data_IF_650881180794
#
_entry.id   IF_650881180794
#
_cell.length_a   1.000
_cell.length_b   1.000
_cell.length_c   1.000
_cell.angle_alpha   90.00
_cell.angle_beta   90.00
_cell.angle_gamma   90.00
#
_symmetry.space_group_name_H-M   'P 1'
#
loop_
_entity.id
_entity.type
_entity.pdbx_description
1 polymer ?
#
# COMPACT_ATOMS: atom_id res chain seq x y z
N UNK A 1 -10.47 4.85 -30.02
CA UNK A 1 -10.66 4.34 -29.25
C UNK A 1 -9.16 3.13 -28.78
N UNK A 2 -8.65 3.99 -27.96
CA UNK A 2 -7.09 3.52 -27.21
C UNK A 2 -6.26 2.36 -27.26
N UNK A 3 -7.11 1.42 -28.06
CA UNK A 3 -6.28 0.21 -28.61
C UNK A 3 -6.92 -1.41 -28.11
N UNK A 4 -8.21 -1.61 -28.14
CA UNK A 4 -8.73 -2.69 -28.12
C UNK A 4 -7.93 -3.99 -28.94
N UNK A 5 -8.24 -5.27 -27.89
CA UNK A 5 -7.10 -6.40 -28.51
C UNK A 5 -5.98 -6.37 -28.40
N UNK A 6 -5.18 -5.05 -27.67
CA UNK A 6 -3.67 -5.19 -27.10
C UNK A 6 -3.46 -6.60 -26.55
N UNK A 7 -2.13 -6.97 -27.30
CA UNK A 7 -1.99 -8.79 -26.78
C UNK A 7 -2.11 -9.98 -27.76
N UNK A 8 -3.35 -9.50 -28.50
CA UNK A 8 -4.08 -10.55 -29.77
C UNK A 8 -3.16 -10.40 -30.88
N UNK A 9 -2.20 -10.83 -31.28
CA UNK A 9 -2.04 -11.07 -33.12
C UNK A 9 -2.86 -11.41 -33.89
N UNK A 10 -2.74 -9.74 -34.98
CA UNK A 10 -3.60 -10.40 -36.08
C UNK A 10 -2.89 -11.03 -36.98
N UNK A 11 -2.84 -12.49 -37.33
CA UNK A 11 -2.60 -13.37 -38.20
C UNK A 11 -3.14 -12.81 -39.83
N UNK A 12 -2.25 -13.09 -40.75
CA UNK A 12 -2.48 -12.44 -42.09
C UNK A 12 -3.01 -13.85 -42.90
N UNK A 13 -3.93 -13.75 -43.62
CA UNK A 13 -3.79 -15.19 -44.77
C UNK A 13 -3.11 -14.84 -45.44
N UNK A 14 -2.37 -15.78 -46.84
CA UNK A 14 -1.32 -15.70 -47.45
C UNK A 14 -1.85 -14.47 -48.49
N UNK A 15 -3.53 -14.72 -49.21
CA UNK A 15 -3.53 -13.84 -50.29
C UNK A 15 -3.57 -12.44 -49.36
N UNK A 16 -3.66 -11.97 -48.35
CA UNK A 16 -3.86 -11.02 -47.74
C UNK A 16 -2.05 -10.23 -48.03
N UNK A 17 -1.12 -11.19 -47.61
CA UNK A 17 0.02 -11.28 -47.50
C UNK A 17 0.70 -10.43 -49.14
N UNK A 18 0.26 -11.23 -50.27
CA UNK A 18 0.71 -11.07 -51.79
C UNK A 18 -0.26 -9.52 -51.86
N UNK A 19 -1.66 -9.02 -51.43
CA UNK A 19 -2.15 -7.81 -51.78
C UNK A 19 -1.75 -6.68 -50.28
N UNK A 20 -0.38 -6.68 -49.62
CA UNK A 20 0.69 -5.80 -49.31
C UNK A 20 0.00 -6.00 -47.85
N UNK A 21 -0.45 -6.56 -47.27
CA UNK A 21 -0.86 -6.75 -46.24
C UNK A 21 -1.40 -6.27 -45.43
N UNK A 22 -1.99 -5.96 -43.97
CA UNK A 22 -2.49 -5.10 -43.02
C UNK A 22 -2.04 -3.46 -43.16
N UNK A 23 -3.17 -2.58 -43.93
CA UNK A 23 -3.38 -1.35 -43.62
C UNK A 23 -3.25 -0.77 -41.77
N UNK A 24 -2.75 0.33 -41.25
CA UNK A 24 -2.91 0.70 -40.32
C UNK A 24 -3.42 1.79 -41.02
N UNK A 25 -4.33 2.19 -40.12
CA UNK A 25 -5.14 3.55 -40.20
C UNK A 25 -5.27 5.03 -38.82
N UNK A 26 -4.58 5.34 -38.44
CA UNK A 26 -4.21 6.47 -37.76
C UNK A 26 -5.20 7.69 -37.56
N UNK A 27 -6.76 7.38 -37.23
CA UNK A 27 -7.39 9.00 -37.44
C UNK A 27 -6.72 10.30 -36.90
N UNK A 28 -6.50 9.80 -35.53
CA UNK A 28 -5.17 10.73 -35.28
C UNK A 28 -3.88 10.74 -34.35
N UNK A 29 -2.68 11.50 -34.12
CA UNK A 29 -2.05 11.88 -33.32
C UNK A 29 -2.26 11.65 -31.53
N UNK A 30 -1.76 10.38 -30.95
CA UNK A 30 -1.85 10.25 -29.76
C UNK A 30 -1.21 11.43 -29.05
N UNK A 31 -1.53 12.26 -27.87
CA UNK A 31 -0.14 13.12 -27.18
C UNK A 31 1.22 12.14 -26.90
N UNK A 32 0.89 10.57 -26.88
CA UNK A 32 1.68 10.13 -26.35
C UNK A 32 2.42 9.19 -27.24
N UNK A 33 3.91 9.51 -28.10
CA UNK A 33 4.82 8.64 -29.32
C UNK A 33 4.40 7.27 -28.77
N UNK A 34 4.74 6.31 -28.06
CA UNK A 34 4.88 5.33 -28.03
C UNK A 34 3.16 4.63 -27.92
N UNK A 35 1.48 5.22 -28.05
CA UNK A 35 0.78 4.68 -28.43
C UNK A 35 0.63 4.57 -29.97
N UNK A 36 1.21 5.80 -30.49
CA UNK A 36 1.41 5.69 -31.96
C UNK A 36 2.55 4.65 -32.27
N UNK A 37 3.05 3.93 -32.01
CA UNK A 37 3.98 3.16 -32.15
C UNK A 37 3.46 1.93 -32.28
N UNK A 38 2.93 1.59 -31.00
CA UNK A 38 1.76 0.45 -30.92
C UNK A 38 0.86 0.31 -31.74
N UNK A 39 0.48 1.65 -32.10
CA UNK A 39 -1.00 1.23 -33.43
C UNK A 39 -0.02 0.89 -34.48
N UNK A 40 1.10 1.51 -35.05
CA UNK A 40 2.00 1.12 -36.23
C UNK A 40 2.41 -0.24 -36.17
N UNK A 41 2.88 -1.28 -34.98
CA UNK A 41 3.57 -2.24 -34.59
C UNK A 41 2.26 -3.30 -34.70
N UNK A 42 1.23 -2.88 -34.35
CA UNK A 42 0.31 -3.87 -35.61
C UNK A 42 0.16 -5.07 -36.73
N UNK A 43 0.96 -3.87 -37.63
CA UNK A 43 1.36 -4.35 -39.08
C UNK A 43 2.95 -4.65 -39.18
N UNK A 44 3.06 -5.44 -40.04
CA UNK A 44 4.67 -5.59 -40.22
C UNK A 44 5.34 -6.60 -39.37
N UNK A 45 4.45 -7.97 -38.78
CA UNK A 45 4.58 -8.33 -37.34
C UNK A 45 5.45 -9.54 -38.26
N UNK A 46 6.36 -10.03 -37.71
CA UNK A 46 7.24 -11.33 -38.43
C UNK A 46 7.92 -10.88 -39.74
N UNK A 47 7.73 -10.19 -40.17
CA UNK A 47 8.11 -9.42 -41.21
C UNK A 47 7.09 -9.47 -43.04
N UNK A 48 5.65 -9.56 -41.79
CA UNK A 48 4.96 -9.70 -42.98
C UNK A 48 4.56 -8.04 -43.42
N UNK A 49 4.00 -7.89 -44.71
CA UNK A 49 4.18 -6.86 -45.53
C UNK A 49 3.14 -6.09 -44.83
N UNK A 50 2.78 -4.60 -44.99
CA UNK A 50 2.30 -3.37 -43.90
C UNK A 50 2.65 -2.23 -43.94
N UNK A 51 1.45 -1.50 -44.34
CA UNK A 51 1.63 -0.15 -44.00
C UNK A 51 0.89 0.97 -43.02
N UNK A 52 1.26 1.43 -43.00
CA UNK A 52 0.28 2.64 -41.29
C UNK A 52 0.78 4.16 -41.83
N UNK A 53 -0.58 4.65 -42.07
CA UNK A 53 -0.84 5.81 -42.30
C UNK A 53 -1.71 6.68 -41.15
N UNK A 54 -1.22 7.83 -40.92
CA UNK A 54 -1.55 8.64 -40.21
C UNK A 54 -2.28 10.29 -40.68
N UNK A 55 -3.28 10.35 -39.82
CA UNK A 55 -4.40 11.29 -40.74
C UNK A 55 -4.47 12.67 -39.54
N UNK A 56 -3.82 13.91 -39.53
CA UNK A 56 -4.05 14.69 -38.66
C UNK A 56 -4.78 16.05 -39.50
N UNK A 57 -5.48 16.49 -38.20
CA UNK A 57 -6.41 17.94 -39.20
C UNK A 57 -5.44 19.06 -37.65
N UNK A 58 -5.32 19.99 -38.62
CA UNK A 58 -5.14 21.55 -37.62
C UNK A 58 -6.21 21.65 -36.78
N UNK A 59 -7.53 20.90 -36.69
CA UNK A 59 -8.38 21.15 -35.71
C UNK A 59 -7.98 20.46 -34.93
N UNK A 60 -7.44 19.28 -34.73
CA UNK A 60 -7.13 18.45 -33.72
C UNK A 60 -6.40 18.92 -32.15
N UNK A 61 -6.85 18.42 -31.26
CA UNK A 61 -5.96 18.79 -30.05
C UNK A 61 -4.72 18.84 -29.68
N UNK A 62 -3.79 17.96 -30.07
CA UNK A 62 -2.37 18.40 -30.14
C UNK A 62 -2.08 19.56 -31.18
N UNK A 63 -2.41 19.84 -32.14
CA UNK A 63 -1.99 21.02 -32.90
C UNK A 63 -2.57 22.16 -32.64
N UNK A 64 -3.76 22.08 -31.84
CA UNK A 64 -4.63 23.79 -31.56
C UNK A 64 -3.33 24.06 -29.69
N UNK A 65 -2.79 22.93 -29.12
CA UNK A 65 -1.87 23.42 -27.67
C UNK A 65 -0.60 23.97 -28.36
N UNK A 66 -0.25 23.06 -29.22
CA UNK A 66 1.20 23.40 -29.82
C UNK A 66 1.78 24.24 -31.24
N UNK A 67 0.85 24.22 -32.61
CA UNK A 67 1.18 24.58 -33.68
C UNK A 67 0.23 25.06 -34.47
N UNK A 68 -1.01 25.21 -34.17
CA UNK A 68 -2.20 25.77 -34.78
C UNK A 68 -1.09 27.48 -35.55
N UNK A 69 -0.44 28.58 -34.68
CA UNK A 69 -0.09 29.87 -35.45
C UNK A 69 0.79 29.69 -36.58
N UNK A 70 1.60 28.75 -35.84
CA UNK A 70 3.12 28.51 -36.73
C UNK A 70 2.97 27.85 -38.21
N UNK A 71 1.92 26.65 -38.06
CA UNK A 71 1.40 26.19 -39.67
C UNK A 71 0.76 26.84 -40.12
N UNK A 72 -0.43 27.84 -39.51
CA UNK A 72 -1.21 28.52 -40.05
C UNK A 72 -0.33 29.68 -40.94
N UNK A 73 0.71 29.93 -40.55
CA UNK A 73 1.03 30.67 -40.81
C UNK A 73 2.66 29.98 -42.28
N UNK A 74 2.49 28.96 -41.86
CA UNK A 74 3.31 28.05 -43.14
C UNK A 74 2.17 28.18 -44.64
N UNK A 75 1.41 27.73 -43.91
CA UNK A 75 0.39 27.27 -45.39
C UNK A 75 -0.61 28.19 -45.97
N UNK A 76 -0.62 29.51 -45.56
CA UNK A 76 -0.49 31.02 -46.01
C UNK A 76 0.55 31.46 -46.64
N UNK A 77 1.77 31.25 -46.15
CA UNK A 77 2.86 31.57 -47.00
C UNK A 77 2.97 30.86 -48.59
N UNK A 78 3.04 29.69 -48.35
CA UNK A 78 3.07 28.61 -49.25
C UNK A 78 1.60 28.43 -50.49
N UNK A 79 0.68 29.21 -49.82
CA UNK A 79 -0.49 29.12 -50.77
C UNK A 79 -0.92 27.92 -51.03
N UNK A 80 -1.33 26.91 -50.36
CA UNK A 80 -1.32 25.45 -50.31
C UNK A 80 -3.01 25.18 -50.96
N UNK A 81 -3.17 24.24 -52.11
CA UNK A 81 -4.86 24.43 -52.41
C UNK A 81 -5.86 23.50 -51.43
N UNK A 82 -6.96 24.15 -51.48
CA UNK A 82 -7.77 23.66 -50.18
C UNK A 82 -7.83 22.67 -50.58
N UNK A 83 -7.77 20.87 -49.84
CA UNK A 83 -8.29 20.33 -50.15
C UNK A 83 -7.08 18.67 -50.70
N UNK A 84 -5.84 19.40 -50.44
CA UNK A 84 -5.08 18.33 -51.03
C UNK A 84 -4.30 17.60 -49.52
N UNK A 85 -3.42 16.82 -49.43
CA UNK A 85 -2.90 16.03 -48.13
C UNK A 85 -1.97 16.29 -48.35
N UNK A 86 -1.62 17.37 -46.97
CA UNK A 86 -0.28 18.09 -46.97
C UNK A 86 0.98 16.88 -46.68
N UNK A 87 1.78 16.71 -47.20
CA UNK A 87 3.01 15.48 -47.01
C UNK A 87 4.43 16.39 -46.89
N UNK A 88 4.78 16.76 -45.84
CA UNK A 88 6.02 17.60 -45.87
C UNK A 88 6.96 16.81 -44.55
N UNK A 89 7.75 16.70 -44.71
CA UNK A 89 8.78 16.23 -43.73
C UNK A 89 8.65 17.15 -42.46
N UNK A 90 9.06 18.17 -42.74
CA UNK A 90 9.06 19.42 -41.84
C UNK A 90 7.56 19.52 -40.80
N UNK A 91 6.48 19.14 -41.68
CA UNK A 91 5.59 19.03 -40.66
C UNK A 91 5.70 18.19 -39.93
N UNK A 92 5.96 16.57 -39.88
CA UNK A 92 6.05 15.77 -39.31
C UNK A 92 7.06 15.56 -38.27
N UNK A 93 8.34 16.14 -38.44
CA UNK A 93 9.18 17.07 -37.18
C UNK A 93 8.25 18.07 -36.44
N UNK A 94 7.68 18.85 -37.00
CA UNK A 94 6.95 19.53 -35.70
C UNK A 94 5.70 19.17 -34.88
N UNK A 95 5.33 18.16 -35.46
CA UNK A 95 4.36 17.10 -35.32
C UNK A 95 5.29 15.87 -33.83
N UNK A 96 6.34 15.55 -34.10
CA UNK A 96 7.15 15.54 -33.16
C UNK A 96 7.56 15.93 -31.95
N UNK A 97 8.25 16.98 -32.02
CA UNK A 97 8.20 18.01 -31.51
C UNK A 97 7.75 18.34 -30.63
N UNK A 98 6.39 18.50 -30.89
CA UNK A 98 5.04 18.83 -30.13
C UNK A 98 4.50 17.17 -29.26
N UNK A 99 4.60 16.53 -29.49
CA UNK A 99 4.67 15.25 -28.77
C UNK A 99 5.63 14.87 -27.65
N UNK A 100 7.04 15.41 -27.86
CA UNK A 100 7.81 15.52 -26.86
C UNK A 100 7.56 16.44 -25.55
N UNK A 101 6.97 17.19 -26.49
CA UNK A 101 7.37 18.39 -25.58
C UNK A 101 5.75 18.60 -24.14
N UNK A 102 4.92 17.34 -24.90
CA UNK A 102 3.75 17.60 -23.61
C UNK A 102 4.03 15.99 -23.22
N UNK A 103 4.92 14.88 -23.63
CA UNK A 103 5.50 13.89 -22.84
C UNK A 103 6.53 14.44 -21.92
N UNK A 104 7.33 15.37 -21.77
CA UNK A 104 7.94 16.36 -20.84
C UNK A 104 7.02 16.98 -20.04
N UNK A 105 6.05 17.50 -20.49
CA UNK A 105 5.36 18.47 -19.57
C UNK A 105 4.54 17.22 -18.61
N UNK A 106 4.27 16.16 -19.53
CA UNK A 106 3.25 14.29 -18.47
C UNK A 106 4.82 13.89 -17.27
N UNK A 107 5.69 14.12 -18.35
CA UNK A 107 6.64 13.59 -17.22
C UNK A 107 6.81 14.38 -15.79
N UNK A 108 7.25 15.30 -15.65
CA UNK A 108 7.29 16.89 -15.06
C UNK A 108 5.69 16.72 -13.70
N UNK A 109 4.62 16.56 -14.50
CA UNK A 109 3.70 16.45 -13.45
C UNK A 109 3.45 15.20 -12.58
N UNK A 110 4.35 14.43 -13.32
CA UNK A 110 4.05 12.79 -12.97
C UNK A 110 5.47 12.73 -11.72
N UNK A 111 6.43 13.18 -12.13
CA UNK A 111 7.77 13.47 -11.43
C UNK A 111 7.35 14.13 -9.98
N UNK A 112 6.32 14.98 -9.98
CA UNK A 112 5.97 16.33 -9.25
C UNK A 112 5.34 15.50 -7.99
N UNK A 113 4.31 14.12 -8.63
CA UNK A 113 3.51 13.93 -8.08
C UNK A 113 3.98 12.74 -7.22
N UNK A 114 4.78 12.14 -7.79
CA UNK A 114 5.93 11.02 -7.20
C UNK A 114 6.53 11.59 -5.95
N UNK A 115 7.19 12.88 -6.18
CA UNK A 115 7.82 13.32 -4.95
C UNK A 115 7.28 13.38 -3.80
N UNK A 116 5.42 13.89 -3.62
CA UNK A 116 4.34 13.70 -2.57
C UNK A 116 4.13 12.34 -2.06
N UNK A 117 4.12 11.44 -3.32
CA UNK A 117 4.02 9.99 -2.96
C UNK A 117 5.41 9.50 -1.92
N UNK A 118 6.66 9.69 -2.41
CA UNK A 118 7.71 9.23 -1.65
C UNK A 118 8.00 9.98 -0.42
N UNK A 119 6.96 10.48 0.32
CA UNK A 119 6.84 10.80 1.29
C UNK A 119 5.94 9.97 2.38
N UNK A 120 5.04 9.59 1.59
CA UNK A 120 4.34 8.95 2.22
C UNK A 120 4.51 7.41 2.15
N UNK A 121 5.53 7.06 1.28
CA UNK A 121 5.62 5.51 0.98
C UNK A 121 6.98 5.91 2.18
N UNK A 122 7.91 6.41 2.29
CA UNK A 122 8.77 6.35 3.26
C UNK A 122 7.83 6.34 5.33
N UNK A 123 7.25 6.57 4.99
CA UNK A 123 6.06 6.73 6.25
C UNK A 123 5.61 5.35 6.79
N UNK A 124 4.81 5.24 5.85
CA UNK A 124 4.66 3.72 5.48
C UNK A 124 5.48 2.72 5.88
N UNK A 125 6.74 2.36 5.16
CA UNK A 125 7.59 1.57 5.43
C UNK A 125 7.87 1.47 6.90
N UNK A 126 8.15 2.93 7.73
CA UNK A 126 8.38 2.42 8.97
C UNK A 126 7.25 1.87 9.75
N UNK A 127 5.79 2.86 9.57
CA UNK A 127 4.88 1.82 10.29
C UNK A 127 4.82 0.20 10.02
N UNK A 128 5.00 0.26 8.83
CA UNK A 128 4.66 -1.03 8.15
C UNK A 128 5.56 -2.35 9.28
N UNK A 129 6.59 -1.86 9.38
CA UNK A 129 7.91 -2.18 9.85
C UNK A 129 7.76 -2.13 11.21
N UNK A 130 7.08 -1.40 11.89
CA UNK A 130 6.84 -1.35 13.80
C UNK A 130 5.91 -2.68 13.84
N UNK A 131 4.54 -2.19 12.94
CA UNK A 131 3.46 -3.18 12.44
C UNK A 131 3.79 -4.93 12.53
N UNK A 132 4.65 -4.84 11.65
CA UNK A 132 5.15 -6.36 11.23
C UNK A 132 5.86 -6.98 12.41
N UNK A 133 7.00 -6.00 12.93
CA UNK A 133 7.61 -6.53 14.65
C UNK A 133 7.07 -6.76 15.79
N UNK A 134 5.55 -5.63 15.88
CA UNK A 134 4.43 -6.00 16.51
C UNK A 134 3.76 -7.30 16.38
N UNK A 135 3.78 -8.04 15.46
CA UNK A 135 2.73 -9.03 14.85
C UNK A 135 3.86 -10.29 15.11
N UNK A 136 5.27 -10.46 14.89
CA UNK A 136 6.20 -10.98 15.13
C UNK A 136 7.01 -11.12 15.67
N UNK A 137 6.99 -10.32 16.97
CA UNK A 137 7.89 -10.26 17.84
C UNK A 137 6.95 -11.28 19.32
N UNK A 138 8.08 -11.99 20.03
CA UNK A 138 7.87 -12.93 20.81
C UNK A 138 7.39 -11.83 22.46
N UNK A 139 7.67 -10.93 22.45
CA UNK A 139 7.31 -9.85 23.57
C UNK A 139 7.33 -7.95 22.78
N UNK A 140 6.39 -7.01 23.67
CA UNK A 140 6.21 -6.03 23.24
C UNK A 140 6.89 -4.84 24.34
N UNK A 141 7.06 -5.57 25.60
CA UNK A 141 7.28 -4.82 26.83
C UNK A 141 8.20 -4.09 26.92
N UNK A 142 9.64 -4.55 26.04
CA UNK A 142 10.71 -3.91 26.00
C UNK A 142 10.26 -2.42 25.26
N UNK A 143 9.81 -2.23 24.17
CA UNK A 143 9.62 -1.24 22.95
C UNK A 143 7.75 -0.64 23.95
N UNK A 144 7.23 -1.28 24.63
CA UNK A 144 6.09 -0.13 25.86
C UNK A 144 7.10 0.60 26.94
N UNK A 145 8.28 -0.09 27.07
CA UNK A 145 9.26 0.80 28.29
C UNK A 145 9.58 1.71 27.64
N UNK A 146 10.48 1.58 26.37
CA UNK A 146 11.31 2.47 25.60
C UNK A 146 9.96 3.86 25.03
N UNK A 147 9.05 3.40 24.97
CA UNK A 147 7.86 4.21 24.76
C UNK A 147 7.22 5.32 26.41
N UNK A 148 7.43 4.48 27.50
CA UNK A 148 7.38 4.83 28.65
C UNK A 148 8.55 6.11 28.96
N UNK A 149 9.65 5.63 28.73
CA UNK A 149 11.11 6.37 28.88
C UNK A 149 10.81 7.30 28.13
N UNK A 150 10.34 7.64 27.00
CA UNK A 150 10.48 8.98 25.74
C UNK A 150 9.62 10.04 26.02
N UNK A 151 7.95 9.26 26.86
CA UNK A 151 6.84 10.03 27.50
C UNK A 151 7.27 10.51 28.52
N UNK A 152 7.94 9.95 29.77
CA UNK A 152 8.72 10.43 30.84
C UNK A 152 9.70 11.76 30.97
N UNK A 153 10.41 11.82 29.98
CA UNK A 153 11.34 12.91 29.63
C UNK A 153 10.59 13.53 28.70
N UNK A 154 9.63 13.67 27.64
CA UNK A 154 8.55 14.74 27.35
C UNK A 154 7.80 15.51 28.59
N UNK A 155 7.54 14.84 29.44
CA UNK A 155 6.78 14.66 30.78
C UNK A 155 7.38 15.86 31.62
N UNK A 156 8.66 15.43 32.17
CA UNK A 156 9.88 15.53 32.83
C UNK A 156 9.51 17.29 32.25
N UNK A 157 10.15 17.71 31.11
CA UNK A 157 10.66 18.90 30.38
C UNK A 157 9.15 20.05 30.66
N UNK A 158 7.87 19.26 30.47
CA UNK A 158 6.13 19.80 29.97
C UNK A 158 6.41 20.54 32.09
N UNK A 159 6.30 20.34 33.01
CA UNK A 159 6.00 19.94 34.08
C UNK A 159 7.30 20.44 34.67
N UNK A 160 8.49 20.29 34.85
CA UNK A 160 9.67 20.34 35.70
C UNK A 160 10.42 22.17 35.13
N UNK A 161 10.03 23.21 34.19
CA UNK A 161 9.96 24.18 34.27
C UNK A 161 9.02 25.29 35.16
N UNK A 162 7.76 24.61 35.44
CA UNK A 162 7.17 25.12 36.01
C UNK A 162 6.58 24.74 37.39
N UNK A 163 7.72 23.86 37.49
CA UNK A 163 7.68 23.17 39.32
C UNK A 163 6.31 22.41 39.02
N UNK A 164 5.99 21.88 38.60
CA UNK A 164 4.41 21.58 38.91
C UNK A 164 4.01 19.65 39.34
N UNK A 165 4.72 19.75 40.19
CA UNK A 165 5.16 18.47 40.70
C UNK A 165 3.63 17.46 40.48
N UNK A 166 2.65 17.97 40.64
CA UNK A 166 1.20 17.86 40.90
C UNK A 166 0.62 17.20 39.57
N UNK A 167 0.76 18.17 38.54
CA UNK A 167 0.70 17.67 37.19
C UNK A 167 1.27 16.55 36.75
N UNK A 168 2.56 16.42 37.12
CA UNK A 168 3.47 15.46 36.52
C UNK A 168 2.52 13.73 37.16
N UNK A 169 2.35 14.16 38.59
CA UNK A 169 1.67 12.96 39.40
C UNK A 169 0.26 12.37 38.62
N UNK A 170 -0.14 13.48 38.34
CA UNK A 170 -1.26 13.40 37.92
C UNK A 170 -1.47 12.67 36.44
N UNK A 171 -0.54 13.23 35.84
CA UNK A 171 -0.57 12.36 34.41
C UNK A 171 0.21 11.01 34.49
N UNK A 172 0.86 10.87 35.56
CA UNK A 172 1.59 9.50 35.24
C UNK A 172 0.66 8.73 36.04
N UNK A 173 -0.33 9.05 37.05
CA UNK A 173 -1.06 8.53 37.64
C UNK A 173 -2.45 8.01 36.54
N UNK A 174 -2.67 8.94 35.54
CA UNK A 174 -3.95 9.18 34.79
C UNK A 174 -3.50 7.75 33.28
N UNK A 175 -2.32 7.76 32.82
CA UNK A 175 -1.69 6.80 32.04
C UNK A 175 -0.98 5.77 32.65
N UNK A 176 -0.90 5.90 33.37
CA UNK A 176 0.40 4.57 33.82
C UNK A 176 -0.29 3.64 35.15
N UNK A 177 -1.49 4.27 36.15
CA UNK A 177 -2.05 3.97 36.59
C UNK A 177 -0.97 3.84 37.93
N UNK A 178 0.00 4.32 38.39
CA UNK A 178 1.33 4.11 39.31
C UNK A 178 1.30 5.65 39.98
N UNK A 179 1.93 5.27 41.07
CA UNK A 179 2.42 6.32 41.96
C UNK A 179 3.97 6.53 41.51
N UNK A 180 3.93 7.54 42.05
CA UNK A 180 5.34 7.84 42.08
C UNK A 180 5.77 8.89 43.31
N UNK A 181 6.61 8.00 44.19
CA UNK A 181 7.24 8.83 45.74
C UNK A 181 8.02 9.72 45.60
N UNK A 182 7.77 11.14 44.41
CA UNK A 182 9.09 12.29 45.09
C UNK A 182 8.46 13.09 45.79
N UNK A 183 9.21 14.27 46.82
CA UNK A 183 9.04 14.90 47.13
C UNK A 183 9.04 16.48 46.43
N UNK A 184 8.34 17.77 46.23
CA UNK A 184 8.79 18.55 46.07
C UNK A 184 10.03 19.24 46.08
N UNK A 185 10.79 19.54 46.97
CA UNK A 185 12.06 19.56 47.02
C UNK A 185 13.29 18.58 46.35
N UNK A 186 12.94 17.23 45.98
CA UNK A 186 13.85 16.50 45.43
C UNK A 186 13.29 16.63 43.74
N UNK A 187 12.44 17.03 43.11
CA UNK A 187 11.81 17.32 41.94
C UNK A 187 12.72 18.54 41.82
N UNK A 188 13.07 19.67 42.56
CA UNK A 188 13.43 20.77 41.94
C UNK A 188 15.39 20.55 41.96
N UNK A 189 15.79 19.07 42.82
CA UNK A 189 17.06 19.34 42.63
C UNK A 189 17.39 17.75 41.66
N UNK A 190 16.34 16.95 40.85
CA UNK A 190 16.53 15.97 40.17
C UNK A 190 16.66 16.08 38.91
N UNK A 191 17.41 15.54 37.89
CA UNK A 191 17.45 15.52 36.71
C UNK A 191 16.72 15.23 35.94
N UNK A 192 16.87 15.27 34.55
CA UNK A 192 15.60 14.27 33.61
C UNK A 192 15.49 12.93 33.59
N UNK A 193 17.20 12.40 34.04
CA UNK A 193 16.86 10.56 34.38
C UNK A 193 17.14 10.03 35.25
N UNK A 194 17.18 11.21 36.36
CA UNK A 194 16.49 10.53 37.71
C UNK A 194 14.75 10.18 37.88
N UNK A 195 14.29 11.56 37.23
CA UNK A 195 12.48 11.32 37.35
C UNK A 195 12.12 10.24 36.59
N UNK A 196 13.02 10.17 35.21
CA UNK A 196 12.57 9.51 34.35
C UNK A 196 12.67 7.64 35.09
N UNK A 197 13.58 7.40 35.08
CA UNK A 197 14.15 6.13 36.46
C UNK A 197 13.06 5.95 37.33
N UNK A 198 12.60 6.87 38.03
CA UNK A 198 11.71 6.70 39.30
C UNK A 198 10.14 6.69 38.18
N UNK A 199 9.75 6.65 37.21
CA UNK A 199 8.48 7.02 36.52
C UNK A 199 8.80 5.28 36.27
N UNK A 200 9.83 5.05 35.09
CA UNK A 200 10.01 4.07 34.77
C UNK A 200 9.82 2.50 35.52
N UNK A 201 10.57 2.94 36.82
CA UNK A 201 10.84 1.74 38.19
C UNK A 201 9.13 1.38 39.00
N UNK A 202 8.71 2.95 38.89
CA UNK A 202 7.49 2.70 39.46
C UNK A 202 5.90 1.80 38.23
N UNK A 203 6.36 2.52 36.89
CA UNK A 203 5.41 1.90 36.09
C UNK A 203 6.33 0.32 35.93
N UNK A 204 7.31 0.23 36.17
CA UNK A 204 7.72 -1.89 36.51
C UNK A 204 7.36 -2.73 37.69
N UNK A 205 7.03 -1.87 38.33
CA UNK A 205 6.21 -2.22 40.08
C UNK A 205 4.60 -2.69 39.51
N UNK A 206 4.80 -1.83 38.90
CA UNK A 206 2.93 -2.30 38.15
C UNK A 206 2.44 -2.99 37.37
N UNK A 207 3.88 -3.19 36.35
CA UNK A 207 3.71 -4.32 35.54
C UNK A 207 3.69 -5.23 35.79
N UNK A 208 4.61 -5.73 36.49
CA UNK A 208 5.04 -6.68 37.41
C UNK A 208 3.91 -7.36 38.21
N UNK A 209 3.18 -6.48 39.45
CA UNK A 209 1.63 -6.86 39.77
C UNK A 209 0.48 -7.28 39.00
N UNK A 210 0.76 -6.81 37.58
CA UNK A 210 -0.48 -7.02 36.76
C UNK A 210 0.20 -7.97 36.05
N UNK A 211 1.07 -8.37 35.15
CA UNK A 211 1.46 -10.18 34.90
C UNK A 211 1.08 -11.05 36.00
N UNK A 212 1.37 -11.31 37.05
CA UNK A 212 1.53 -11.96 38.54
C UNK A 212 -0.52 -12.39 38.48
N UNK A 213 -1.21 -11.23 38.12
CA UNK A 213 -2.73 -11.50 38.33
C UNK A 213 -3.33 -12.11 37.04
N UNK A 214 -2.71 -11.43 36.35
CA UNK A 214 -3.65 -11.85 34.77
C UNK A 214 -2.48 -13.04 33.63
N UNK A 215 -1.47 -13.24 34.12
CA UNK A 215 -0.55 -14.72 33.83
C UNK A 215 0.41 -13.65 32.46
N UNK A 216 1.98 -14.61 32.18
CA UNK A 216 2.54 -13.81 31.01
C UNK A 216 1.77 -13.83 29.84
N UNK A 217 1.39 -14.95 29.42
CA UNK A 217 1.03 -15.17 27.82
C UNK A 217 -0.28 -14.07 27.81
N UNK A 218 -1.28 -14.47 28.68
CA UNK A 218 -2.19 -12.92 28.49
C UNK A 218 -1.45 -11.28 27.95
N UNK A 219 -0.43 -11.23 29.38
CA UNK A 219 -0.02 -10.15 29.43
C UNK A 219 0.57 -9.32 27.48
N UNK A 220 1.44 -11.00 27.33
CA UNK A 220 1.95 -10.84 25.61
C UNK A 220 0.66 -10.25 24.14
N UNK A 221 0.04 -11.30 24.98
CA UNK A 221 -0.84 -11.21 24.16
C UNK A 221 -1.75 -9.25 23.53
N UNK A 222 -2.03 -9.02 25.46
CA UNK A 222 -2.49 -7.82 25.26
C UNK A 222 -1.15 -6.37 24.98
N UNK A 223 -0.17 -6.96 25.32
CA UNK A 223 0.82 -5.74 24.43
C UNK A 223 0.97 -5.92 23.30
N UNK A 224 0.66 -7.02 22.63
CA UNK A 224 0.43 -7.04 21.08
C UNK A 224 -1.00 -6.33 20.60
N UNK A 225 -1.93 -6.62 21.28
CA UNK A 225 -3.08 -5.98 20.50
C UNK A 225 -3.56 -4.39 20.81
N UNK A 226 -2.56 -4.32 22.25
CA UNK A 226 -2.91 -2.55 22.50
C UNK A 226 -1.71 -1.89 21.76
N UNK A 227 -0.54 -2.18 21.08
CA UNK A 227 0.35 -2.01 19.74
C UNK A 227 0.00 -1.44 18.66
N UNK A 228 -1.09 -2.50 18.45
CA UNK A 228 -1.56 -3.42 16.90
C UNK A 228 -2.55 -2.44 16.77
N UNK A 229 -3.43 -2.56 17.65
CA UNK A 229 -4.73 -1.67 17.39
C UNK A 229 -4.40 0.38 17.67
N UNK A 230 -3.82 0.36 18.28
CA UNK A 230 -2.99 1.47 18.31
C UNK A 230 -2.67 2.03 17.13
N UNK A 231 -1.50 1.22 16.45
CA UNK A 231 -0.76 1.70 15.22
C UNK A 231 -1.91 1.65 13.51
N UNK A 232 -2.93 0.55 14.02
CA UNK A 232 -4.13 0.54 13.06
C UNK A 232 -4.79 2.01 12.73
N UNK A 233 -5.48 2.45 13.93
CA UNK A 233 -6.09 3.15 14.43
C UNK A 233 -5.64 4.61 13.76
N UNK A 234 -4.29 5.11 14.63
CA UNK A 234 -3.62 5.96 14.25
C UNK A 234 -3.30 6.34 12.91
N UNK A 235 -2.71 5.15 12.38
CA UNK A 235 -2.39 5.38 11.00
C UNK A 235 -3.17 6.03 9.87
N UNK A 236 -4.74 5.12 9.97
CA UNK A 236 -5.86 5.83 9.69
C UNK A 236 -6.00 7.05 9.65
N UNK A 237 -6.15 7.48 10.35
CA UNK A 237 -6.37 9.25 11.15
C UNK A 237 -5.26 9.75 10.29
N UNK A 238 -3.56 9.63 10.00
CA UNK A 238 -2.96 9.75 9.72
C UNK A 238 -3.07 10.20 8.50
N UNK A 239 -3.84 9.18 7.58
CA UNK A 239 -3.59 8.87 6.37
C UNK A 239 -4.53 10.19 5.67
N UNK A 240 -5.92 10.29 6.78
CA UNK A 240 -6.44 11.53 6.78
C UNK A 240 -6.09 12.66 6.56
N UNK A 241 -4.90 13.01 7.51
CA UNK A 241 -4.71 13.99 7.55
C UNK A 241 -3.52 14.80 6.46
N UNK A 242 -2.93 13.35 6.05
CA UNK A 242 -2.17 13.38 4.79
C UNK A 242 -2.59 13.89 3.81
N UNK A 243 -4.05 13.69 3.43
CA UNK A 243 -4.72 13.51 2.16
C UNK A 243 -5.32 15.16 2.49
N UNK A 244 -5.55 15.76 3.33
CA UNK A 244 -5.94 16.69 3.76
C UNK A 244 -5.15 17.93 3.78
N UNK A 245 -3.70 17.75 3.84
CA UNK A 245 -2.78 18.72 4.37
C UNK A 245 -2.75 18.69 2.28
N UNK A 246 -2.68 17.38 1.96
CA UNK A 246 -2.20 17.73 -0.20
C UNK A 246 -3.15 18.14 -0.92
N UNK A 247 -4.34 18.39 -0.09
CA UNK A 247 -5.39 19.16 -0.78
C UNK A 247 -5.35 20.83 -0.82
N UNK A 248 -4.99 20.87 0.60
CA UNK A 248 -4.86 22.28 1.11
C UNK A 248 -3.65 23.11 0.82
N UNK A 249 -2.47 22.69 0.47
CA UNK A 249 -0.97 23.02 -0.19
C UNK A 249 -1.27 23.54 -0.97
N UNK A 250 -1.52 23.18 -2.06
CA UNK A 250 -1.67 24.24 -3.47
C UNK A 250 -2.50 25.90 -3.20
N UNK A 251 -2.86 26.10 -2.01
CA UNK A 251 -3.40 27.76 -1.38
C UNK A 251 -2.00 27.93 -0.65
N UNK A 252 -0.98 27.46 -0.46
CA UNK A 252 0.41 28.09 0.13
C UNK A 252 1.50 28.48 -0.95
N UNK A 253 0.93 27.98 -2.63
CA UNK A 253 1.24 28.65 -3.65
C UNK A 253 1.34 29.99 -3.45
N UNK A 254 -0.09 30.36 -3.14
CA UNK A 254 0.15 32.34 -2.67
C UNK A 254 0.43 32.94 -2.08
N UNK A 255 1.32 32.36 -1.12
CA UNK A 255 1.99 33.04 -0.15
C UNK A 255 3.35 33.19 -1.43
N UNK A 256 3.74 32.87 -2.24
CA UNK A 256 5.31 32.44 -2.86
C UNK A 256 5.80 31.43 -2.32
N UNK A 257 5.19 30.15 -1.47
CA UNK A 257 6.23 29.67 -1.29
C UNK A 257 5.96 28.06 -1.90
N UNK A 258 7.07 27.28 -2.02
CA UNK A 258 6.98 26.21 -2.29
C UNK A 258 6.07 24.86 -1.73
N UNK A 259 4.85 24.68 -2.66
CA UNK A 259 4.15 23.38 -1.84
C UNK A 259 4.42 22.39 -1.63
N UNK A 260 5.97 21.66 -2.05
CA UNK A 260 6.09 20.21 -2.32
C UNK A 260 7.03 20.65 -0.89
N UNK A 261 7.78 21.40 -0.73
CA UNK A 261 9.07 21.70 0.96
C UNK A 261 7.73 22.03 1.76
N UNK A 262 6.45 22.66 1.74
CA UNK A 262 5.44 23.08 2.81
C UNK A 262 4.97 21.45 3.21
N UNK A 263 4.49 21.25 2.09
CA UNK A 263 4.22 19.63 2.42
C UNK A 263 4.98 18.74 3.48
N UNK A 264 6.28 18.72 2.93
CA UNK A 264 7.33 17.86 3.54
C UNK A 264 7.79 18.05 4.61
N UNK A 265 7.58 19.59 5.11
CA UNK A 265 7.55 19.66 5.98
C UNK A 265 6.42 19.56 7.25
N UNK A 266 5.22 19.82 6.72
CA UNK A 266 4.23 19.49 7.82
C UNK A 266 3.87 17.59 7.94
N UNK A 267 4.46 17.10 6.87
CA UNK A 267 4.28 15.68 6.74
C UNK A 267 5.00 15.00 7.65
N UNK A 268 6.25 15.83 8.07
CA UNK A 268 7.54 15.17 9.09
C UNK A 268 6.03 15.39 10.55
N UNK A 269 6.15 17.14 10.59
CA UNK A 269 5.32 17.35 12.08
C UNK A 269 4.19 16.74 12.50
N UNK A 270 3.48 16.56 11.63
CA UNK A 270 2.11 15.26 11.99
C UNK A 270 2.76 13.65 12.10
N UNK A 271 3.54 13.62 11.17
CA UNK A 271 4.38 12.14 11.65
C UNK A 271 5.09 11.93 12.82
N UNK A 272 5.48 12.58 13.33
CA UNK A 272 6.42 12.73 14.74
C UNK A 272 4.99 12.40 15.36
N UNK A 273 4.21 13.75 15.40
CA UNK A 273 2.71 13.53 16.57
C UNK A 273 1.93 12.03 16.17
N UNK A 274 2.28 11.68 15.05
CA UNK A 274 1.37 9.95 14.63
C UNK A 274 2.49 9.59 15.81
N UNK A 275 3.48 9.15 15.90
CA UNK A 275 4.47 8.63 16.94
C UNK A 275 4.23 8.49 17.76
N UNK A 276 4.32 9.97 18.94
CA UNK A 276 3.85 10.03 20.09
C UNK A 276 2.21 9.61 20.80
N UNK A 277 1.08 9.50 19.33
CA UNK A 277 0.10 8.85 19.68
C UNK A 277 -0.04 7.75 19.78
N UNK A 278 1.06 7.37 18.97
CA UNK A 278 0.75 5.18 19.07
C UNK A 278 1.64 5.15 20.09
N UNK A 279 2.56 5.72 20.91
CA UNK A 279 3.04 5.74 22.16
C UNK A 279 2.21 5.72 23.20
N UNK A 280 1.87 6.94 23.38
CA UNK A 280 0.62 7.00 24.36
C UNK A 280 -0.64 6.27 24.23
N UNK A 281 -1.50 6.00 23.04
CA UNK A 281 -1.85 4.84 22.73
C UNK A 281 -2.06 3.70 23.50
N UNK A 282 -0.73 3.12 22.98
CA UNK A 282 -0.32 2.16 23.21
C UNK A 282 -0.02 1.51 24.51
N UNK A 283 0.47 2.31 25.02
CA UNK A 283 1.16 2.61 26.85
C UNK A 283 -0.34 2.68 28.02
N UNK A 284 -1.20 3.38 27.07
CA UNK A 284 -2.50 3.64 27.63
C UNK A 284 -3.55 2.22 28.00
N UNK A 285 -3.41 1.47 26.62
CA UNK A 285 -4.09 0.57 26.17
C UNK A 285 -4.04 -0.97 27.15
N UNK A 286 -1.98 -0.75 27.22
CA UNK A 286 -1.25 -1.99 28.07
C UNK A 286 -1.73 -1.86 29.35
N UNK A 287 -2.21 -0.83 30.03
CA UNK A 287 -1.60 -0.53 31.53
C UNK A 287 -3.27 -0.26 31.62
N UNK A 288 -4.21 0.12 30.98
CA UNK A 288 -5.71 0.63 31.61
C UNK A 288 -6.31 -0.55 31.40
N UNK A 289 -5.94 -1.48 30.58
CA UNK A 289 -6.91 -2.67 30.43
C UNK A 289 -6.81 -3.44 31.12
N UNK A 290 -8.29 -4.02 32.12
CA UNK A 290 -8.31 -4.88 32.65
C UNK A 290 -9.59 -6.13 32.70
N UNK A 291 -9.25 -7.22 32.39
CA UNK A 291 -10.35 -8.47 32.03
C UNK A 291 -11.22 -8.02 32.77
N UNK A 292 -12.44 -8.18 33.38
CA UNK A 292 -13.49 -8.48 34.04
C UNK A 292 -13.61 -9.66 34.36
N UNK A 293 -13.07 -10.42 35.43
CA UNK A 293 -12.65 -11.80 36.01
C UNK A 293 -14.16 -12.28 36.02
N UNK A 294 -15.08 -12.10 34.95
CA UNK A 294 -16.36 -13.24 35.92
C UNK A 294 -16.08 -14.63 36.28
N UNK A 295 -15.92 -14.27 37.91
CA UNK A 295 -15.84 -15.07 38.88
C UNK A 295 -16.96 -16.61 38.29
N UNK A 296 -16.25 -17.57 37.64
CA UNK A 296 -16.82 -18.69 36.97
C UNK A 296 -17.45 -19.00 38.50
N UNK A 297 -18.92 -18.92 38.55
CA UNK A 297 -20.21 -19.52 38.92
C UNK A 297 -19.58 -20.93 38.97
N UNK A 298 -19.25 -21.76 39.21
CA UNK A 298 -18.67 -23.07 39.26
C UNK A 298 -20.25 -23.96 39.10
N UNK A 299 -20.72 -24.04 37.55
CA UNK A 299 -21.93 -24.37 37.27
C UNK A 299 -21.61 -25.58 37.81
N UNK A 300 -22.96 -26.24 38.66
CA UNK A 300 -22.90 -26.87 39.86
C UNK A 300 -24.17 -28.04 38.23
N UNK A 301 -23.71 -29.21 37.92
CA UNK A 301 -24.57 -29.72 37.28
C UNK A 301 -25.59 -30.40 37.64
N UNK A 302 -27.05 -28.91 37.94
CA UNK A 302 -28.19 -29.31 37.75
C UNK A 302 -28.45 -30.78 36.82
N UNK A 303 -29.26 -31.92 37.41
CA UNK A 303 -29.42 -33.04 36.12
C UNK A 303 -30.60 -32.47 35.50
N UNK A 304 -30.69 -33.10 34.47
CA UNK A 304 -31.89 -32.19 33.27
C UNK A 304 -33.11 -32.72 33.50
N UNK A 305 -34.25 -32.25 34.33
CA UNK A 305 -35.71 -32.64 34.57
C UNK A 305 -35.83 -33.32 33.00
N UNK A 306 -36.58 -34.32 32.66
CA UNK A 306 -37.62 -34.59 31.65
C UNK A 306 -38.31 -33.78 30.74
N UNK A 307 -38.25 -33.25 29.64
CA UNK A 307 -39.50 -32.43 28.81
C UNK A 307 -40.15 -33.38 28.46
N UNK A 308 -41.73 -33.00 28.23
CA UNK A 308 -42.13 -34.31 27.53
C UNK A 308 -42.53 -33.92 25.82
N UNK A 309 -42.19 -34.60 25.23
CA UNK A 309 -42.18 -34.87 23.67
C UNK A 309 -43.89 -35.04 23.03
N UNK A 310 -44.23 -33.50 22.84
CA UNK A 310 -45.56 -33.51 22.00
C UNK A 310 -45.24 -33.21 20.89
N UNK A 311 -46.53 -34.37 20.08
CA UNK A 311 -46.06 -34.74 18.68
C UNK A 311 -47.10 -33.84 17.77
N UNK A 312 -46.93 -32.77 16.94
CA UNK A 312 -47.48 -32.93 16.29
C UNK A 312 -47.45 -33.11 14.86
N UNK A 313 -48.84 -33.81 14.00
CA UNK A 313 -48.98 -34.24 12.90
C UNK A 313 -49.59 -33.44 11.75
N UNK A 314 -48.48 -33.24 10.83
CA UNK A 314 -49.24 -32.71 9.06
C UNK A 314 -49.88 -31.72 9.45
N UNK A 315 -49.48 -30.88 8.32
CA UNK A 315 -50.72 -29.72 6.93
C UNK A 315 -49.36 -29.46 6.16
N UNK A 316 -49.56 -30.19 4.84
CA UNK A 316 -49.01 -29.81 3.78
C UNK A 316 -49.80 -28.92 3.09
N UNK A 317 -50.07 -27.74 2.66
CA UNK A 317 -50.15 -27.40 1.18
C UNK A 317 -49.29 -25.78 0.93
N UNK A 318 -48.55 -26.16 -0.27
CA UNK A 318 -48.65 -25.14 -1.45
C UNK A 318 -47.97 -23.43 -0.70
N UNK A 319 -46.83 -22.95 -1.55
CA UNK A 319 -46.17 -23.11 -2.20
C UNK A 319 -45.79 -21.52 -2.69
N UNK A 320 -44.51 -21.03 -2.55
CA UNK A 320 -44.40 -19.55 -3.21
C UNK A 320 -42.65 -20.04 -3.44
N UNK A 321 -42.26 -20.07 -4.28
CA UNK A 321 -40.65 -20.31 -4.90
C UNK A 321 -39.99 -19.04 -5.22
N UNK A 322 -38.99 -19.09 -3.57
CA UNK A 322 -38.02 -17.73 -4.53
C UNK A 322 -36.90 -18.23 -4.37
N UNK A 323 -36.31 -18.77 -5.93
CA UNK A 323 -34.91 -19.26 -6.07
C UNK A 323 -33.55 -18.15 -5.53
N UNK A 324 -32.70 -18.40 -4.83
CA UNK A 324 -31.58 -17.88 -4.69
C UNK A 324 -30.40 -18.78 -5.99
N UNK A 325 -30.02 -17.71 -6.60
CA UNK A 325 -28.98 -18.75 -8.15
C UNK A 325 -27.61 -18.44 -7.01
N UNK A 326 -26.81 -19.43 -6.61
CA UNK A 326 -25.34 -19.74 -6.18
C UNK A 326 -24.36 -19.44 -7.29
N UNK A 327 -24.29 -18.41 -7.51
CA UNK A 327 -23.31 -17.84 -8.69
C UNK A 327 -22.58 -16.61 -8.64
N UNK A 328 -22.34 -15.95 -7.69
CA UNK A 328 -21.86 -14.67 -7.20
C UNK A 328 -20.49 -14.92 -6.04
N UNK A 329 -20.24 -16.03 -5.59
CA UNK A 329 -19.15 -16.15 -4.89
C UNK A 329 -17.33 -16.34 -5.59
N UNK A 330 -17.49 -16.68 -6.87
CA UNK A 330 -16.11 -16.70 -7.54
C UNK A 330 -15.71 -15.41 -8.37
N UNK A 331 -16.17 -14.70 -8.29
CA UNK A 331 -15.46 -12.85 -8.91
C UNK A 331 -14.42 -12.46 -8.03
N UNK A 332 -14.19 -12.72 -6.52
CA UNK A 332 -13.62 -11.31 -5.91
C UNK A 332 -12.08 -12.35 -5.44
N UNK A 333 -11.84 -13.35 -5.99
CA UNK A 333 -10.73 -14.01 -5.16
C UNK A 333 -9.39 -14.37 -6.77
N UNK A 334 -9.73 -13.56 -7.37
CA UNK A 334 -8.71 -13.46 -8.79
C UNK A 334 -8.15 -11.84 -8.86
N UNK A 335 -7.40 -11.08 -8.20
CA UNK A 335 -7.34 -9.89 -8.08
C UNK A 335 -6.17 -9.28 -7.35
N UNK A 336 -5.41 -10.10 -7.20
CA UNK A 336 -4.30 -9.96 -5.55
C UNK A 336 -3.47 -11.08 -5.93
N UNK A 337 -2.36 -11.13 -7.53
CA UNK A 337 -0.83 -11.85 -7.20
C UNK A 337 -0.05 -10.37 -7.68
N UNK A 338 1.22 -10.65 -7.37
CA UNK A 338 2.04 -9.43 -7.83
C UNK A 338 2.89 -9.99 -9.27
N UNK A 339 3.15 -9.58 -9.89
CA UNK A 339 4.00 -9.87 -11.07
C UNK A 339 5.91 -9.13 -10.86
N UNK A 340 6.93 -9.74 -10.93
CA UNK A 340 8.16 -9.33 -11.01
C UNK A 340 8.26 -8.10 -11.81
N UNK A 341 8.63 -6.97 -11.68
CA UNK A 341 9.40 -6.61 -12.90
C UNK A 341 10.77 -6.31 -12.91
N UNK A 342 11.71 -6.17 -13.98
CA UNK A 342 13.11 -6.07 -13.98
C UNK A 342 13.16 -4.60 -14.35
N UNK A 343 13.92 -4.45 -12.77
CA UNK A 343 15.01 -3.10 -12.80
C UNK A 343 16.20 -3.33 -13.82
N UNK A 344 16.08 -2.11 -14.65
CA UNK A 344 17.70 -2.05 -14.78
C UNK A 344 19.03 -0.87 -14.03
N UNK A 345 19.80 -1.02 -13.72
CA UNK A 345 20.31 -0.29 -13.01
C UNK A 345 20.70 0.47 -12.03
N UNK A 346 21.10 -1.08 -10.90
CA UNK A 346 22.16 -0.65 -9.95
C UNK A 346 23.23 -1.36 -9.50
N UNK A 347 24.30 -1.47 -9.39
CA UNK A 347 25.67 -1.70 -9.11
C UNK A 347 25.48 -3.28 -8.29
N UNK A 348 26.33 -4.60 -9.30
CA UNK A 348 26.17 -5.58 -8.71
C UNK A 348 27.42 -5.77 -7.58
N UNK A 349 26.75 -6.56 -6.49
CA UNK A 349 27.73 -6.97 -5.58
C UNK A 349 27.70 -8.25 -6.29
N UNK A 350 28.91 -9.58 -5.99
CA UNK A 350 28.03 -10.79 -6.38
C UNK A 350 27.83 -11.77 -5.69
N UNK A 351 27.07 -12.12 -5.85
CA UNK A 351 26.23 -13.42 -4.83
C UNK A 351 26.06 -14.70 -5.63
N UNK A 352 27.35 -15.50 -5.09
CA UNK A 352 27.21 -16.73 -5.62
C UNK A 352 26.57 -17.58 -5.40
N UNK A 353 26.23 -17.75 -6.62
CA UNK A 353 24.80 -18.78 -7.15
C UNK A 353 25.29 -20.40 -6.92
N UNK A 354 24.61 -20.81 -6.04
CA UNK A 354 24.78 -22.17 -5.86
C UNK A 354 24.13 -23.53 -7.25
N UNK A 355 25.02 -23.85 -7.90
CA UNK A 355 24.39 -24.78 -8.57
C UNK A 355 24.53 -26.19 -8.59
N UNK A 356 22.90 -26.68 -8.40
CA UNK A 356 22.50 -27.60 -8.62
C UNK A 356 22.89 -28.93 -9.47
N UNK A 357 24.06 -29.55 -8.52
CA UNK A 357 24.82 -30.97 -9.69
C UNK A 357 23.86 -32.31 -10.48
N UNK A 358 22.21 -32.27 -9.28
CA UNK A 358 21.86 -32.97 -9.80
C UNK A 358 20.96 -32.74 -11.20
N UNK A 359 20.51 -33.52 -12.14
CA UNK A 359 19.17 -33.52 -13.40
C UNK A 359 17.66 -33.11 -12.31
N UNK A 360 16.83 -32.26 -12.85
CA UNK A 360 15.66 -32.22 -11.64
C UNK A 360 14.81 -32.77 -12.74
N UNK A 361 13.95 -33.52 -12.06
CA UNK A 361 13.48 -34.92 -12.67
C UNK A 361 12.21 -34.37 -12.95
N UNK A 362 12.01 -34.58 -14.39
CA UNK A 362 10.71 -33.80 -14.44
C UNK A 362 8.86 -34.78 -14.26
N UNK A 363 7.78 -34.38 -13.96
CA UNK A 363 6.80 -35.00 -13.53
C UNK A 363 6.44 -36.40 -14.16
N UNK A 364 6.55 -36.18 -15.39
CA UNK A 364 6.65 -37.91 -16.21
C UNK A 364 7.62 -38.48 -16.79
N UNK A 365 8.95 -38.17 -16.24
CA UNK A 365 10.03 -38.74 -16.16
C UNK A 365 10.08 -40.20 -15.37
N UNK A 366 10.84 -41.44 -15.61
CA UNK A 366 11.02 -42.58 -14.79
C UNK A 366 11.18 -42.36 -13.86
N UNK A 367 10.52 -43.07 -12.20
CA UNK A 367 11.19 -42.73 -11.03
C UNK A 367 12.19 -43.15 -10.79
N UNK A 368 12.99 -42.74 -9.95
CA UNK A 368 14.10 -43.20 -9.55
C UNK A 368 14.68 -44.27 -8.59
N UNK A 369 13.39 -44.62 -7.82
CA UNK A 369 13.38 -45.98 -7.12
C UNK A 369 13.35 -47.30 -7.92
N UNK A 370 13.13 -47.48 -9.63
CA UNK A 370 13.49 -48.22 -10.15
C UNK A 370 12.46 -49.33 -10.43
N UNK A 371 10.99 -48.97 -10.08
CA UNK A 371 9.99 -48.89 -10.17
C UNK A 371 9.02 -49.31 -11.38
N UNK A 372 9.80 -48.84 -12.27
CA UNK A 372 8.87 -48.72 -13.93
C UNK A 372 8.04 -47.96 -14.23
N UNK A 373 7.27 -46.94 -13.11
CA UNK A 373 6.33 -46.21 -13.09
C UNK A 373 7.06 -44.88 -13.46
N UNK A 374 6.38 -43.83 -14.12
CA UNK A 374 6.61 -42.46 -14.09
C UNK A 374 6.02 -41.93 -12.70
N UNK A 375 7.09 -40.46 -12.35
CA UNK A 375 7.69 -40.26 -11.23
C UNK A 375 6.38 -39.52 -10.44
N UNK A 376 5.32 -38.86 -11.14
CA UNK A 376 3.77 -38.66 -10.85
C UNK A 376 2.87 -39.76 -10.22
N UNK A 377 3.25 -40.95 -10.44
CA UNK A 377 2.27 -42.15 -10.19
C UNK A 377 3.53 -42.77 -9.38
N UNK A 378 4.06 -42.64 -8.50
CA UNK A 378 4.99 -43.15 -7.53
C UNK A 378 5.44 -42.12 -5.96
N UNK A 379 6.64 -41.60 -6.39
CA UNK A 379 7.30 -40.94 -5.50
C UNK A 379 6.28 -39.41 -5.26
N UNK A 380 6.34 -39.07 -6.40
CA UNK A 380 5.43 -37.72 -7.19
C UNK A 380 4.21 -37.62 -6.57
N UNK A 381 3.44 -38.60 -6.17
CA UNK A 381 1.77 -38.96 -5.96
C UNK A 381 0.93 -37.65 -4.47
N UNK A 382 2.05 -37.79 -3.96
CA UNK A 382 1.82 -36.78 -2.87
C UNK A 382 2.34 -35.51 -2.82
N UNK A 383 2.85 -34.85 -3.73
CA UNK A 383 3.54 -33.77 -3.77
C UNK A 383 2.46 -32.77 -3.73
N UNK A 384 1.12 -32.85 -4.39
CA UNK A 384 0.02 -31.98 -4.25
C UNK A 384 -1.52 -32.02 -4.00
N UNK A 385 -0.96 -32.64 -2.26
CA UNK A 385 -2.11 -32.43 -1.30
C UNK A 385 -1.69 -31.71 -0.17
N UNK A 386 -0.64 -30.85 -0.28
CA UNK A 386 -0.87 -28.99 0.70
C UNK A 386 -0.81 -28.00 -0.07
#
# INVERSE_FOLDING_TARGET
>A
TNMAGRGTDIKLDPEVKKNGGLAIIGSERHEARRIDRQLRGRAGRQGDPGTSIFFISLEDKLMRLFAAERIAKLMNTFKMPEGEPITHPMITKTVENAQKKIEENNFSIRKHLLDYDDVMNMQRELIYMKRRNALRGDSLRGELFDYITDLASIWYEDFHENKDLKGLKNQVRSLLLCEINISEKEFDEMTVEQVTQEIVHAAEEFYHRKEDLLGRDFMIQLEKYAVLQTIDDKWKDHLRIMDEIKEGINLRAYGQKDPLLEYKSEAVEQFGSLLKDIALGSVSIAFKYFPQISQQEQVQHKQKADVPKVRSKNLNQRGIKYGRDEETVEMITRASAPRPQEQEGARAVAVETYKRTETKIGRNDPCPCGSGKKYKNCHGRDINLN
#
